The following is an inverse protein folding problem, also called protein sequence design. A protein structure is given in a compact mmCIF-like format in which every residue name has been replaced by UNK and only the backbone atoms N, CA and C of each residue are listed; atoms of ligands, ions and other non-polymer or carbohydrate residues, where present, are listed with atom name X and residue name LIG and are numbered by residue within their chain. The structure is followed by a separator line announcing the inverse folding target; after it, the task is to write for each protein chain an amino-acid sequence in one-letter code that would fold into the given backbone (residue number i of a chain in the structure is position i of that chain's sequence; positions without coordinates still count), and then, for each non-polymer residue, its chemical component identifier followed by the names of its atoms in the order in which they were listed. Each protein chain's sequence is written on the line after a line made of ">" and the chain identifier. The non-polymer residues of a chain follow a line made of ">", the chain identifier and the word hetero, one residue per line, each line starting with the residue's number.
data_IF_505809834739
#
_entry.id   IF_505809834739
#
_cell.length_a   1.000
_cell.length_b   1.000
_cell.length_c   1.000
_cell.angle_alpha   90.00
_cell.angle_beta   90.00
_cell.angle_gamma   90.00
#
_symmetry.space_group_name_H-M   'P 1'
#
loop_
_entity.id
_entity.type
_entity.pdbx_description
1 polymer ?
#
# COMPACT_ATOMS: atom_id res chain seq x y z
N UNK A 1 2.58 -39.08 8.88
CA UNK A 1 1.84 -39.75 7.82
C UNK A 1 1.89 -41.06 7.26
N UNK A 2 1.72 -41.79 7.96
CA UNK A 2 2.30 -43.63 7.94
C UNK A 2 0.28 -44.01 7.47
N UNK A 3 -0.72 -43.74 8.06
CA UNK A 3 -1.74 -44.83 8.07
C UNK A 3 -2.57 -44.30 6.56
N UNK A 4 -2.49 -43.17 5.75
CA UNK A 4 -2.62 -43.00 4.49
C UNK A 4 -1.94 -43.75 3.79
N UNK A 5 -0.56 -43.79 3.49
CA UNK A 5 0.31 -44.87 2.79
C UNK A 5 0.09 -46.21 3.13
N UNK A 6 -0.54 -46.89 4.39
CA UNK A 6 -0.44 -48.18 4.54
C UNK A 6 -2.09 -48.35 3.86
N UNK A 7 -3.15 -47.50 4.42
CA UNK A 7 -4.34 -47.85 3.23
C UNK A 7 -4.45 -48.13 1.78
N UNK A 8 -3.52 -47.35 1.30
CA UNK A 8 -2.96 -47.49 -0.12
C UNK A 8 -2.31 -48.40 -0.76
N UNK A 9 -1.45 -49.10 0.00
CA UNK A 9 -1.00 -49.95 -0.20
C UNK A 9 -1.03 -51.45 -0.30
N UNK A 10 -1.53 -51.80 -1.74
CA UNK A 10 -2.85 -53.07 -1.46
C UNK A 10 -1.67 -54.22 -1.49
N UNK A 11 -1.66 -54.85 -0.55
CA UNK A 11 -1.33 -56.52 -0.61
C UNK A 11 -2.04 -57.38 -1.77
N UNK A 12 -1.30 -57.87 -1.98
CA UNK A 12 -1.43 -58.86 -3.40
C UNK A 12 -3.37 -59.27 -3.52
N UNK A 13 -4.33 -59.39 -2.22
CA UNK A 13 -5.16 -59.82 -1.57
C UNK A 13 -6.15 -59.36 -1.48
N UNK A 14 -5.92 -57.58 -2.09
CA UNK A 14 -7.23 -56.74 -2.23
C UNK A 14 -8.15 -56.71 -2.79
N UNK A 15 -9.62 -56.89 -2.73
CA UNK A 15 -10.52 -56.82 -3.28
C UNK A 15 -10.63 -56.09 -4.74
N UNK A 16 -11.50 -56.11 -5.17
CA UNK A 16 -11.68 -55.26 -6.58
C UNK A 16 -12.63 -53.69 -6.17
N UNK A 17 -13.49 -53.80 -4.78
CA UNK A 17 -13.99 -53.11 -4.40
C UNK A 17 -13.29 -52.03 -3.77
N UNK A 18 -11.85 -52.78 -2.91
CA UNK A 18 -11.62 -52.07 -2.10
C UNK A 18 -10.17 -51.13 -2.90
N UNK A 19 -9.86 -51.68 -3.82
CA UNK A 19 -9.03 -51.27 -5.14
C UNK A 19 -9.88 -49.59 -6.09
N UNK A 20 -11.43 -49.79 -5.97
CA UNK A 20 -11.94 -48.77 -6.66
C UNK A 20 -12.52 -47.68 -5.22
N UNK A 21 -12.77 -48.12 -4.03
CA UNK A 21 -12.63 -47.41 -2.90
C UNK A 21 -11.52 -46.59 -2.65
N UNK A 22 -10.25 -46.96 -2.93
CA UNK A 22 -8.89 -46.34 -2.70
C UNK A 22 -8.39 -45.08 -3.82
N UNK A 23 -8.71 -45.92 -5.30
CA UNK A 23 -8.64 -45.03 -6.34
C UNK A 23 -9.82 -43.51 -5.92
N UNK A 24 -11.27 -43.90 -5.41
CA UNK A 24 -12.16 -42.74 -5.46
C UNK A 24 -11.56 -41.94 -4.22
N UNK A 25 -11.07 -42.56 -3.25
CA UNK A 25 -10.29 -41.66 -2.10
C UNK A 25 -8.70 -41.00 -2.48
N UNK A 26 -8.21 -41.53 -3.36
CA UNK A 26 -6.93 -40.74 -3.46
C UNK A 26 -7.26 -39.51 -4.68
N UNK A 27 -8.59 -39.82 -5.54
CA UNK A 27 -9.17 -38.19 -6.21
C UNK A 27 -9.91 -37.58 -5.35
N UNK A 28 -10.70 -37.83 -4.26
CA UNK A 28 -10.87 -36.93 -3.13
C UNK A 28 -10.00 -36.16 -2.37
N UNK A 29 -8.55 -36.45 -2.14
CA UNK A 29 -7.55 -36.38 -1.63
C UNK A 29 -6.66 -35.03 -2.73
N UNK A 30 -6.57 -35.70 -3.93
CA UNK A 30 -5.88 -34.64 -4.93
C UNK A 30 -7.11 -33.61 -5.15
N UNK A 31 -8.20 -33.44 -5.41
CA UNK A 31 -8.95 -32.51 -5.11
C UNK A 31 -8.81 -31.72 -4.14
N UNK A 32 -8.65 -32.21 -2.77
CA UNK A 32 -9.26 -31.60 -1.99
C UNK A 32 -7.54 -30.22 -1.88
N UNK A 33 -6.31 -31.45 -2.18
CA UNK A 33 -5.36 -30.70 -1.83
C UNK A 33 -5.24 -29.33 -3.42
N UNK A 34 -5.90 -30.10 -4.78
CA UNK A 34 -5.59 -29.11 -5.34
C UNK A 34 -6.90 -27.47 -5.50
N UNK A 35 -7.56 -27.85 -4.44
CA UNK A 35 -8.58 -27.02 -4.11
C UNK A 35 -7.60 -25.53 -3.20
N UNK A 36 -6.77 -26.40 -1.85
CA UNK A 36 -6.26 -25.66 -0.91
C UNK A 36 -5.01 -25.17 -1.65
N UNK A 37 -4.46 -25.69 -2.68
CA UNK A 37 -3.55 -24.82 -3.47
C UNK A 37 -4.02 -23.71 -3.98
N UNK A 38 -5.27 -23.77 -4.78
CA UNK A 38 -5.95 -22.64 -5.25
C UNK A 38 -6.61 -21.28 -3.81
N UNK A 39 -6.70 -22.31 -3.43
CA UNK A 39 -7.08 -20.79 -1.65
C UNK A 39 -5.96 -20.15 -1.58
N UNK A 40 -5.13 -21.18 -0.84
CA UNK A 40 -3.85 -20.42 -0.58
C UNK A 40 -3.47 -19.42 -1.44
N UNK A 41 -3.22 -19.43 -3.00
CA UNK A 41 -2.86 -18.55 -3.82
C UNK A 41 -3.92 -17.23 -3.78
N UNK A 42 -4.85 -17.31 -3.88
CA UNK A 42 -6.10 -16.58 -3.58
C UNK A 42 -5.45 -15.47 -2.71
N UNK A 43 -5.73 -15.64 -1.60
CA UNK A 43 -5.51 -15.55 -0.30
C UNK A 43 -4.13 -14.67 -0.57
N UNK A 44 -2.89 -15.18 -0.93
CA UNK A 44 -1.91 -15.26 -1.09
C UNK A 44 -1.72 -13.44 -1.91
N UNK A 45 -3.16 -13.31 -2.90
CA UNK A 45 -2.98 -12.22 -3.92
C UNK A 45 -3.71 -11.33 -3.13
N UNK A 46 -4.77 -11.66 -2.64
CA UNK A 46 -5.70 -10.64 -1.63
C UNK A 46 -4.96 -9.97 -0.71
N UNK A 47 -3.66 -10.51 0.18
CA UNK A 47 -3.18 -10.23 1.05
C UNK A 47 -1.98 -9.36 0.30
N UNK A 48 -0.97 -9.86 -0.51
CA UNK A 48 -0.61 -8.35 -1.63
C UNK A 48 -1.18 -6.89 -2.09
N UNK A 49 -2.66 -7.18 -2.39
CA UNK A 49 -3.29 -6.23 -2.56
C UNK A 49 -3.79 -5.11 -1.62
N UNK A 50 -4.34 -5.86 -0.19
CA UNK A 50 -4.00 -5.27 0.81
C UNK A 50 -3.11 -3.86 1.26
N UNK A 51 -1.67 -5.02 1.63
CA UNK A 51 -0.52 -4.94 1.58
C UNK A 51 -0.36 -3.22 1.04
N UNK A 52 -0.81 -3.13 -0.62
CA UNK A 52 -0.26 -2.57 -1.39
C UNK A 52 -1.40 -1.36 -1.23
N UNK A 53 -2.36 -1.55 -1.12
CA UNK A 53 -3.70 -0.24 -0.71
C UNK A 53 -3.38 0.44 0.62
N UNK A 54 -2.96 -0.27 1.28
CA UNK A 54 -2.60 0.43 2.68
C UNK A 54 -1.18 1.49 2.92
N UNK A 55 0.04 0.30 2.43
CA UNK A 55 0.84 1.39 2.13
C UNK A 55 0.78 3.15 0.89
N UNK A 56 -0.16 3.12 -0.38
CA UNK A 56 -0.58 3.83 -0.57
C UNK A 56 -1.53 4.87 0.13
N UNK A 57 -2.51 4.30 0.76
CA UNK A 57 -3.02 5.30 1.86
C UNK A 57 -2.51 5.81 2.64
N UNK A 58 -1.49 5.37 3.08
CA UNK A 58 -0.16 5.82 4.38
C UNK A 58 0.45 7.16 3.61
N UNK A 59 0.24 6.36 2.58
CA UNK A 59 1.54 7.54 2.19
C UNK A 59 0.67 8.88 1.43
N UNK A 60 -0.71 8.99 0.83
CA UNK A 60 -1.49 9.92 1.01
C UNK A 60 -1.73 10.81 2.56
N UNK A 61 -1.82 9.88 3.06
CA UNK A 61 -2.35 10.23 4.63
C UNK A 61 -1.04 10.95 5.55
N UNK A 62 0.23 10.55 5.15
CA UNK A 62 1.26 11.35 5.54
C UNK A 62 1.78 12.52 4.72
N UNK A 63 1.50 12.73 3.23
CA UNK A 63 1.80 13.87 2.37
C UNK A 63 0.54 15.33 3.10
N UNK A 64 -0.76 14.48 3.12
CA UNK A 64 -1.88 14.88 3.61
C UNK A 64 -1.63 15.68 4.91
N UNK A 65 -1.17 14.99 6.05
CA UNK A 65 -0.07 15.81 7.31
C UNK A 65 0.76 16.64 7.33
N UNK A 66 1.27 16.49 6.08
CA UNK A 66 2.84 16.86 6.24
C UNK A 66 1.94 18.66 5.74
N UNK A 67 1.24 18.75 4.47
CA UNK A 67 0.67 19.94 4.35
C UNK A 67 0.15 20.79 5.02
N UNK A 68 -0.99 19.78 5.99
CA UNK A 68 -1.80 20.79 6.89
C UNK A 68 -0.98 21.03 7.97
N UNK A 69 0.16 20.06 8.68
CA UNK A 69 1.17 21.36 9.31
C UNK A 69 2.02 22.06 8.54
N UNK A 70 2.73 22.36 7.67
CA UNK A 70 3.15 23.22 6.39
C UNK A 70 2.16 24.83 7.04
N UNK A 71 0.63 24.46 6.73
CA UNK A 71 -0.24 25.12 6.52
C UNK A 71 -0.44 25.72 8.01
N UNK A 72 -0.63 25.44 8.50
CA UNK A 72 -1.19 25.35 9.88
C UNK A 72 0.42 26.33 10.73
N UNK A 73 1.06 26.10 10.53
CA UNK A 73 2.83 26.62 10.83
C UNK A 73 2.79 27.96 9.98
N UNK A 74 2.43 28.16 9.11
CA UNK A 74 2.35 29.16 7.73
C UNK A 74 1.37 30.34 8.75
N UNK A 75 0.18 29.81 8.57
CA UNK A 75 -0.74 30.57 9.25
C UNK A 75 -0.89 30.97 10.71
N UNK A 76 -0.13 30.56 11.83
CA UNK A 76 0.50 31.08 13.20
C UNK A 76 1.64 31.55 12.98
N UNK A 77 2.53 31.98 12.08
CA UNK A 77 3.77 32.48 11.52
C UNK A 77 2.85 33.95 11.54
N UNK A 78 2.31 33.85 10.29
CA UNK A 78 1.36 34.99 9.66
C UNK A 78 0.90 35.63 10.89
N UNK A 79 0.14 35.24 11.69
CA UNK A 79 -0.80 35.88 12.42
C UNK A 79 0.39 35.97 13.25
N UNK A 80 1.08 36.08 14.18
CA UNK A 80 2.05 36.42 15.08
C UNK A 80 3.05 37.82 14.37
N UNK A 81 3.12 37.60 12.77
CA UNK A 81 3.76 38.93 12.08
C UNK A 81 2.92 39.99 12.34
N UNK A 82 1.01 39.64 11.80
CA UNK A 82 0.50 40.71 11.89
C UNK A 82 0.14 41.05 13.14
N UNK A 83 0.44 40.20 14.60
CA UNK A 83 0.32 41.22 15.47
C UNK A 83 1.48 41.83 16.36
N UNK A 84 2.66 41.56 15.61
CA UNK A 84 3.95 42.63 15.74
C UNK A 84 3.71 43.77 14.86
N UNK A 85 3.69 43.70 13.51
CA UNK A 85 3.09 44.89 12.99
C UNK A 85 2.04 45.91 13.53
N UNK A 86 1.20 44.87 14.22
CA UNK A 86 -0.02 46.43 14.83
C UNK A 86 0.42 46.47 16.34
N UNK A 87 1.64 46.44 16.53
CA UNK A 87 2.15 47.02 18.00
C UNK A 87 2.94 48.79 17.56
N UNK A 88 2.45 49.56 18.55
CA UNK A 88 2.90 50.70 18.70
C UNK A 88 4.51 50.37 18.63
N UNK A 89 5.25 50.33 19.27
CA UNK A 89 6.54 49.79 18.99
C UNK A 89 6.89 49.40 17.49
N UNK A 90 6.45 49.08 17.01
CA UNK A 90 6.39 49.01 15.52
C UNK A 90 6.11 49.80 14.50
N UNK A 91 5.00 50.64 14.77
CA UNK A 91 4.53 51.90 14.01
C UNK A 91 5.70 52.88 14.40
N UNK A 92 6.58 53.12 15.56
CA UNK A 92 7.74 53.90 15.64
C UNK A 92 8.97 53.09 15.82
N UNK A 93 9.14 51.99 14.66
CA UNK A 93 10.45 52.04 14.43
C UNK A 93 10.71 52.62 13.41
N UNK A 94 12.04 52.10 13.25
CA UNK A 94 12.69 53.55 12.20
C UNK A 94 12.58 51.97 10.72
N UNK A 95 12.86 52.78 9.82
CA UNK A 95 12.54 52.08 8.16
C UNK A 95 13.20 50.92 8.54
N UNK A 96 14.94 50.90 8.65
CA UNK A 96 15.82 49.49 8.49
C UNK A 96 15.06 48.54 9.31
N UNK A 97 14.35 48.75 10.65
CA UNK A 97 13.76 47.73 11.52
C UNK A 97 12.36 47.31 10.87
N UNK A 98 11.68 48.03 10.02
CA UNK A 98 10.32 47.46 9.17
C UNK A 98 10.67 47.20 8.22
N UNK A 99 11.83 47.22 7.35
CA UNK A 99 12.31 46.70 6.15
C UNK A 99 12.70 45.19 6.98
N UNK A 100 13.41 44.76 7.95
CA UNK A 100 14.00 44.05 8.55
C UNK A 100 13.39 42.90 8.83
N UNK A 101 11.63 43.28 9.66
CA UNK A 101 10.74 42.82 10.02
C UNK A 101 10.04 41.47 8.37
N UNK A 102 10.01 42.67 7.40
CA UNK A 102 8.98 42.18 6.31
C UNK A 102 9.94 41.50 5.42
N UNK A 103 11.55 41.78 5.54
CA UNK A 103 12.64 40.60 4.72
C UNK A 103 12.48 39.69 5.56
N UNK A 104 12.28 39.27 6.83
CA UNK A 104 12.12 38.08 7.89
C UNK A 104 10.35 37.41 7.71
N UNK A 105 9.66 38.11 7.69
CA UNK A 105 8.51 37.55 6.83
C UNK A 105 8.40 36.58 5.61
N UNK A 106 8.73 37.96 4.39
CA UNK A 106 9.18 36.60 3.24
C UNK A 106 10.16 35.87 3.17
N UNK A 107 11.41 36.00 3.69
CA UNK A 107 11.93 34.33 4.14
C UNK A 107 11.56 32.96 4.74
N UNK A 108 10.61 33.26 5.72
CA UNK A 108 9.96 32.43 6.16
C UNK A 108 8.79 32.20 5.14
N UNK A 109 8.14 32.46 4.91
CA UNK A 109 7.30 32.43 3.64
C UNK A 109 8.04 31.53 2.73
N UNK A 110 9.11 31.97 2.12
CA UNK A 110 9.77 31.09 1.39
C UNK A 110 10.52 30.19 1.67
N UNK A 111 10.69 29.61 3.12
CA UNK A 111 11.42 28.60 3.38
C UNK A 111 10.33 27.60 3.82
N UNK A 112 9.24 28.04 3.98
CA UNK A 112 8.16 27.22 3.87
C UNK A 112 7.81 26.28 2.94
N UNK A 113 7.80 27.36 1.86
CA UNK A 113 6.80 26.99 0.46
C UNK A 113 8.30 26.16 -0.20
N UNK A 114 9.25 26.61 -0.52
CA UNK A 114 10.63 25.37 -0.73
C UNK A 114 10.34 24.09 -0.03
N UNK A 115 9.71 23.95 0.43
CA UNK A 115 9.59 22.59 1.62
C UNK A 115 10.71 22.32 2.44
N UNK A 116 10.70 22.53 3.64
CA UNK A 116 11.79 22.32 4.86
C UNK A 116 12.07 20.71 4.53
N UNK A 117 13.00 20.21 3.41
CA UNK A 117 13.30 19.10 3.67
C UNK A 117 14.33 19.26 4.82
N UNK A 118 13.63 18.94 5.53
CA UNK A 118 14.83 18.31 6.98
C UNK A 118 15.35 16.74 5.83
N UNK A 119 16.93 17.34 5.73
CA UNK A 119 17.71 16.50 4.95
C UNK A 119 17.55 15.14 5.28
N UNK A 120 17.10 14.25 4.43
CA UNK A 120 16.39 12.68 4.80
C UNK A 120 17.58 11.85 4.17
N UNK A 121 18.94 12.26 5.50
CA UNK A 121 20.43 12.37 5.21
C UNK A 121 20.17 11.38 5.17
N UNK A 122 20.02 9.89 3.59
CA UNK A 122 20.35 8.56 3.74
C UNK A 122 19.06 7.62 4.40
N UNK A 123 17.89 7.31 3.94
CA UNK A 123 17.47 6.57 3.18
C UNK A 123 16.78 5.90 2.29
N UNK A 124 17.75 5.85 1.61
CA UNK A 124 17.64 5.02 0.23
C UNK A 124 17.41 3.87 0.68
N UNK A 125 15.83 3.32 1.07
CA UNK A 125 15.68 2.17 0.67
C UNK A 125 15.21 1.95 -0.60
N UNK A 126 16.43 1.24 -1.25
CA UNK A 126 15.59 0.43 -2.30
C UNK A 126 14.22 0.19 -2.41
N UNK A 127 13.47 0.64 -3.30
CA UNK A 127 12.49 0.16 -3.90
C UNK A 127 12.84 -0.29 -5.37
N UNK A 128 13.74 -1.18 -5.28
CA UNK A 128 13.73 -2.50 -6.44
C UNK A 128 12.83 -3.31 -6.10
N UNK A 129 11.59 -3.37 -6.66
CA UNK A 129 11.04 -4.20 -7.26
C UNK A 129 9.37 -3.72 -7.97
N UNK A 130 9.69 -2.94 -8.85
CA UNK A 130 8.15 -2.61 -9.26
C UNK A 130 7.57 -3.78 -10.01
N UNK A 131 6.82 -4.75 -9.07
CA UNK A 131 6.01 -5.80 -9.69
C UNK A 131 5.38 -5.21 -10.79
N UNK A 132 5.16 -5.06 -12.12
CA UNK A 132 4.79 -4.94 -13.18
C UNK A 132 2.94 -5.89 -12.73
N UNK A 133 2.28 -5.29 -11.91
CA UNK A 133 0.71 -5.88 -12.01
C UNK A 133 0.56 -5.77 -13.82
N UNK A 134 0.60 -6.40 -14.59
CA UNK A 134 0.23 -7.03 -15.76
C UNK A 134 -1.48 -6.60 -15.43
N UNK A 135 -2.34 -6.18 -15.65
CA UNK A 135 -3.87 -5.94 -15.65
C UNK A 135 -4.09 -7.33 -16.37
N UNK A 136 -4.37 -8.37 -15.69
CA UNK A 136 -5.10 -9.33 -16.35
C UNK A 136 -6.42 -9.22 -15.76
N UNK A 137 -6.95 -8.29 -17.38
CA UNK A 137 -8.13 -8.27 -17.87
C UNK A 137 -8.81 -9.81 -17.77
N UNK A 138 -9.67 -10.06 -17.33
CA UNK A 138 -10.65 -11.16 -17.52
C UNK A 138 -11.93 -10.65 -18.50
N UNK A 139 -11.83 -10.97 -19.83
CA UNK A 139 -13.38 -10.35 -20.52
C UNK A 139 -14.62 -11.29 -19.85
N UNK A 140 -15.60 -10.53 -19.60
CA UNK A 140 -17.03 -11.15 -18.85
C UNK A 140 -17.54 -12.40 -19.19
N UNK A 141 -17.57 -13.30 -18.87
CA UNK A 141 -18.66 -14.12 -19.38
C UNK A 141 -19.81 -14.07 -19.66
N UNK A 142 -20.13 -13.85 -21.26
CA UNK A 142 -21.28 -14.31 -21.76
C UNK A 142 -20.82 -13.95 -23.40
N UNK A 143 -21.09 -15.52 -23.46
CA UNK A 143 -21.68 -15.57 -25.05
C UNK A 143 -21.48 -17.10 -25.60
N UNK A 144 -21.58 -17.90 -25.45
CA UNK A 144 -22.08 -18.96 -26.74
C UNK A 144 -23.33 -18.49 -27.60
N UNK A 145 -23.32 -18.56 -28.84
CA UNK A 145 -22.88 -19.62 -30.11
C UNK A 145 -22.01 -19.67 -31.08
N UNK A 146 -20.94 -20.54 -31.41
CA UNK A 146 -22.07 -21.28 -32.55
C UNK A 146 -21.01 -22.72 -33.09
N UNK A 147 -21.73 -23.62 -33.67
CA UNK A 147 -20.96 -24.45 -34.01
C UNK A 147 -21.11 -24.34 -35.60
N UNK A 148 -19.30 -24.57 -36.53
CA UNK A 148 -19.34 -24.56 -38.03
C UNK A 148 -18.76 -26.65 -38.41
N UNK A 149 -19.17 -27.22 -38.87
CA UNK A 149 -18.61 -27.78 -39.59
C UNK A 149 -16.69 -28.40 -39.54
#
# INVERSE_FOLDING_TARGET
>A
MSFIFNYFYFDSSATESEKENAAALRLMFKERKDYIKSESKKYEIEYKQALHEADLEYKRAKDQAREDFQRKIQTTLNTEFDTIMATDEYANADAKTRSKLEGMRNWMNGWMSSGCTVANTKAKVAEEETVEVTEIYYPDEKKTPLVVV
#
